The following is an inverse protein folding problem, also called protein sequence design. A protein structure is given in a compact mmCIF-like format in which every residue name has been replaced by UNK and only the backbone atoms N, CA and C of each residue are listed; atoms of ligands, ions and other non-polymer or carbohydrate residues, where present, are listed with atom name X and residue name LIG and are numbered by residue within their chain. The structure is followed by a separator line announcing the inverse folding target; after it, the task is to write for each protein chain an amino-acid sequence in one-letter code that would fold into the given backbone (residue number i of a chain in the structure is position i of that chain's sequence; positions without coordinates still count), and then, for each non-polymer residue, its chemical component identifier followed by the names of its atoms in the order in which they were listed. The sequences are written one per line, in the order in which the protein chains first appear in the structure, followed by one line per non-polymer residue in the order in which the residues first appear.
data_IF_891652533326
#
_entry.id   IF_891652533326
#
_cell.length_a   1.000
_cell.length_b   1.000
_cell.length_c   1.000
_cell.angle_alpha   90.00
_cell.angle_beta   90.00
_cell.angle_gamma   90.00
#
_symmetry.space_group_name_H-M   'P 1'
#
loop_
_entity.id
_entity.type
_entity.pdbx_description
1 polymer ?
#
# COMPACT_ATOMS: atom_id res chain seq x y z
N UNK A 1 -16.87 -25.93 13.01
CA UNK A 1 -17.15 -26.07 14.90
C UNK A 1 -17.85 -24.87 15.00
N UNK A 2 -17.72 -23.80 14.30
CA UNK A 2 -18.45 -22.13 15.15
C UNK A 2 -19.77 -22.26 14.09
N UNK A 3 -20.03 -22.33 13.23
CA UNK A 3 -20.99 -22.38 12.36
C UNK A 3 -21.90 -22.78 12.71
N UNK A 4 -22.50 -23.82 13.73
CA UNK A 4 -23.14 -24.59 14.06
C UNK A 4 -24.03 -23.95 15.38
N UNK A 5 -24.12 -23.06 15.73
CA UNK A 5 -24.34 -22.19 16.91
C UNK A 5 -25.32 -21.48 16.43
N UNK A 6 -26.58 -21.30 15.85
CA UNK A 6 -27.35 -20.51 15.01
C UNK A 6 -27.47 -19.44 15.82
N UNK A 7 -27.70 -18.99 16.76
CA UNK A 7 -27.66 -17.98 17.78
C UNK A 7 -26.82 -16.80 17.76
N UNK A 8 -25.17 -17.63 17.45
CA UNK A 8 -23.93 -16.63 16.99
C UNK A 8 -24.66 -16.20 15.78
N UNK A 9 -24.89 -16.61 14.80
CA UNK A 9 -24.87 -15.92 13.51
C UNK A 9 -26.22 -14.93 13.50
N UNK A 10 -27.19 -14.90 13.74
CA UNK A 10 -28.04 -14.12 14.26
C UNK A 10 -27.28 -12.98 15.00
N UNK A 11 -26.06 -13.13 16.02
CA UNK A 11 -26.14 -11.57 16.78
C UNK A 11 -24.89 -11.00 15.87
N UNK A 12 -24.23 -11.77 15.17
CA UNK A 12 -23.34 -11.25 13.86
C UNK A 12 -24.29 -10.32 13.05
N UNK A 13 -25.60 -11.12 12.17
CA UNK A 13 -26.37 -10.25 11.71
C UNK A 13 -26.82 -8.76 12.20
N UNK A 14 -26.94 -8.91 13.37
CA UNK A 14 -27.23 -7.74 14.17
C UNK A 14 -26.36 -6.39 14.07
N UNK A 15 -24.61 -7.02 13.50
CA UNK A 15 -24.04 -6.02 13.56
C UNK A 15 -23.87 -5.14 12.45
N UNK A 16 -24.14 -3.73 12.96
CA UNK A 16 -24.14 -3.15 11.49
C UNK A 16 -23.16 -2.71 10.73
N UNK A 17 -23.51 -2.63 9.42
CA UNK A 17 -22.24 -2.50 7.87
C UNK A 17 -21.34 -1.59 8.42
N UNK A 18 -21.75 -0.61 9.25
CA UNK A 18 -21.07 0.44 9.79
C UNK A 18 -19.91 0.12 10.44
N UNK A 19 -19.94 -0.83 11.64
CA UNK A 19 -19.06 -1.59 12.29
C UNK A 19 -17.72 -2.49 11.52
N UNK A 20 -18.64 -3.15 10.45
CA UNK A 20 -17.84 -4.28 9.60
C UNK A 20 -17.02 -3.98 8.93
N UNK A 21 -17.07 -2.02 8.59
CA UNK A 21 -16.29 -1.29 7.81
C UNK A 21 -15.32 -0.92 8.72
N UNK A 22 -15.51 -0.17 9.68
CA UNK A 22 -14.39 0.30 11.33
C UNK A 22 -13.03 -1.23 11.14
N UNK A 23 -14.09 -2.67 11.92
CA UNK A 23 -13.14 -3.46 11.74
C UNK A 23 -12.36 -3.88 10.37
N UNK A 24 -12.16 -3.47 9.09
CA UNK A 24 -11.56 -3.99 8.09
C UNK A 24 -10.88 -2.69 7.94
N UNK A 25 -10.91 -1.72 8.33
CA UNK A 25 -9.67 -0.36 8.35
C UNK A 25 -8.72 -0.65 9.41
N UNK A 26 -9.41 -1.34 10.45
CA UNK A 26 -8.12 -1.16 11.79
C UNK A 26 -7.52 -2.66 11.55
N UNK A 27 -8.25 -3.52 10.71
CA UNK A 27 -7.30 -5.02 10.39
C UNK A 27 -5.86 -4.45 9.13
N UNK A 28 -6.95 -3.70 7.74
CA UNK A 28 -5.35 -3.37 6.63
C UNK A 28 -4.82 -2.02 7.83
N UNK A 29 -5.25 -1.10 8.01
CA UNK A 29 -4.36 -0.67 8.66
C UNK A 29 -3.15 -0.90 9.87
N UNK A 30 -3.56 -2.03 10.59
CA UNK A 30 -2.03 -2.89 11.14
C UNK A 30 -1.89 -3.78 10.04
N UNK A 31 -1.82 -4.03 9.42
CA UNK A 31 -1.02 -4.86 8.51
C UNK A 31 0.05 -4.28 8.01
N UNK A 32 -0.61 -2.97 7.07
CA UNK A 32 0.19 -1.39 7.16
C UNK A 32 1.13 -1.13 7.73
N UNK A 33 0.88 -1.03 9.01
CA UNK A 33 1.50 -0.28 9.66
C UNK A 33 3.14 -1.30 9.85
N UNK A 34 2.49 -2.76 10.08
CA UNK A 34 3.28 -3.90 10.03
C UNK A 34 4.19 -3.97 8.42
N UNK A 35 4.54 -3.58 7.48
CA UNK A 35 5.00 -3.35 6.71
C UNK A 35 6.09 -2.07 6.63
N UNK A 36 5.18 -1.07 7.02
CA UNK A 36 6.07 0.09 7.19
C UNK A 36 7.03 -0.06 8.17
N UNK A 37 6.89 -0.75 9.07
CA UNK A 37 8.06 -1.67 10.48
C UNK A 37 9.06 -1.87 9.56
N UNK A 38 8.87 -3.16 9.20
CA UNK A 38 9.32 -3.86 8.71
C UNK A 38 10.56 -2.69 7.76
N UNK A 39 10.46 -1.49 6.66
CA UNK A 39 11.03 -1.16 6.23
C UNK A 39 12.11 -0.22 6.80
N UNK A 40 11.45 0.30 7.71
CA UNK A 40 12.49 0.74 9.29
C UNK A 40 13.25 -0.23 9.98
N UNK A 41 12.94 -0.95 10.12
CA UNK A 41 13.80 -2.04 10.34
C UNK A 41 14.90 -2.71 10.10
N UNK A 42 14.49 -2.86 8.80
CA UNK A 42 15.41 -3.09 7.36
C UNK A 42 16.43 -1.60 7.33
N UNK A 43 16.45 -0.81 7.83
CA UNK A 43 16.83 0.27 7.64
C UNK A 43 16.88 1.03 6.34
N UNK A 44 15.66 1.15 5.93
CA UNK A 44 15.54 1.47 4.02
C UNK A 44 16.06 2.94 4.19
N UNK A 45 16.39 3.71 3.55
CA UNK A 45 16.82 4.99 3.73
C UNK A 45 16.13 5.45 2.96
N UNK A 46 14.88 5.82 3.53
CA UNK A 46 13.62 6.60 2.83
C UNK A 46 14.09 8.26 2.74
N UNK A 47 14.69 9.04 3.35
CA UNK A 47 15.73 10.11 2.29
C UNK A 47 16.44 9.72 1.25
N UNK A 48 16.45 9.21 0.26
CA UNK A 48 16.97 9.16 -0.69
C UNK A 48 15.80 8.74 -1.85
N UNK A 49 16.04 10.03 -2.46
CA UNK A 49 14.64 9.80 -3.30
C UNK A 49 14.08 8.93 -4.47
N UNK A 50 15.02 7.92 -4.57
CA UNK A 50 14.83 6.82 -5.00
C UNK A 50 14.08 5.74 -4.38
N UNK A 51 14.27 5.35 -3.36
CA UNK A 51 13.53 4.47 -2.50
C UNK A 51 12.33 5.24 -2.04
N UNK A 52 12.14 6.62 -2.04
CA UNK A 52 11.16 7.60 -1.64
C UNK A 52 9.89 7.19 -2.39
N UNK A 53 10.31 7.28 -4.01
CA UNK A 53 9.75 7.34 -4.73
C UNK A 53 9.15 5.33 -5.38
N UNK A 54 9.93 4.50 -5.01
CA UNK A 54 9.95 2.99 -5.51
C UNK A 54 8.57 2.76 -4.18
N UNK A 55 9.00 3.35 -2.95
CA UNK A 55 7.89 3.33 -1.94
C UNK A 55 6.72 3.48 -2.60
N UNK A 56 6.64 5.20 -2.77
CA UNK A 56 5.49 5.58 -2.99
C UNK A 56 4.84 5.23 -3.79
N UNK A 57 5.17 4.83 -4.78
CA UNK A 57 4.52 4.18 -6.29
C UNK A 57 3.82 3.02 -6.09
N UNK A 58 4.73 2.23 -5.22
CA UNK A 58 4.12 0.42 -4.75
C UNK A 58 2.68 0.69 -3.93
N UNK A 59 2.66 1.60 -2.97
CA UNK A 59 1.92 2.16 -2.39
C UNK A 59 0.79 2.78 -2.74
N UNK A 60 1.01 3.33 -3.80
CA UNK A 60 -0.44 4.16 -4.84
C UNK A 60 -0.98 3.04 -5.22
N UNK A 61 -0.16 2.37 -6.26
CA UNK A 61 -0.72 1.12 -6.95
C UNK A 61 -1.46 0.11 -6.28
N UNK A 62 -0.74 -0.08 -5.08
CA UNK A 62 -1.29 -0.79 -4.45
C UNK A 62 -2.94 -0.40 -3.61
N UNK A 63 -3.12 0.97 -3.29
CA UNK A 63 -4.21 0.90 -2.50
C UNK A 63 -4.98 1.85 -3.47
N UNK A 64 -4.56 2.21 -4.30
CA UNK A 64 -5.54 2.84 -5.70
C UNK A 64 -6.30 2.04 -6.44
N UNK A 65 -6.08 0.51 -5.95
CA UNK A 65 -6.81 -0.68 -6.87
C UNK A 65 -6.69 -0.20 -8.62
N UNK A 66 -5.53 0.04 -8.68
CA UNK A 66 -5.35 0.41 -10.12
C UNK A 66 -4.79 -1.23 -10.66
N UNK A 67 -5.51 -1.36 -11.92
CA UNK A 67 -5.66 -2.66 -12.45
C UNK A 67 -5.34 -2.33 -14.05
N UNK A 68 -4.58 -3.59 -14.45
CA UNK A 68 -3.86 -3.93 -15.88
C UNK A 68 -4.15 -4.85 -16.42
N UNK A 69 -4.96 -4.92 -16.95
CA UNK A 69 -5.38 -6.15 -18.08
C UNK A 69 -5.14 -6.50 -19.51
N UNK A 70 -4.15 -6.99 -20.24
CA UNK A 70 -3.62 -7.52 -21.02
C UNK A 70 -4.84 -8.79 -21.84
N UNK A 71 -5.70 -8.85 -22.37
CA UNK A 71 -6.75 -9.70 -22.73
C UNK A 71 -7.23 -10.07 -21.78
N UNK A 72 -7.48 -11.34 -21.58
CA UNK A 72 -7.92 -12.02 -20.71
C UNK A 72 -6.98 -12.28 -19.04
N UNK A 73 -5.78 -12.14 -18.76
CA UNK A 73 -4.64 -11.41 -18.41
C UNK A 73 -4.68 -10.64 -17.57
N UNK A 74 -5.68 -10.08 -16.23
CA UNK A 74 -6.04 -8.64 -15.47
C UNK A 74 -5.14 -9.08 -14.06
N UNK A 75 -3.69 -8.47 -14.32
CA UNK A 75 -2.99 -7.89 -12.77
C UNK A 75 -3.52 -6.94 -12.16
N UNK A 76 -3.72 -7.11 -10.62
CA UNK A 76 -4.51 -5.98 -10.08
C UNK A 76 -3.70 -6.64 -8.04
N UNK A 77 -3.94 -5.17 -7.66
CA UNK A 77 -3.95 -5.17 -6.56
C UNK A 77 -2.58 -5.32 -5.73
N UNK A 78 -2.07 -5.84 -5.43
CA UNK A 78 -1.02 -6.23 -4.74
C UNK A 78 0.17 -7.34 -5.50
N UNK A 79 -0.16 -7.96 -6.64
CA UNK A 79 0.42 -8.83 -7.80
C UNK A 79 1.07 -7.51 -8.57
N UNK A 80 -0.26 -6.44 -8.47
CA UNK A 80 0.76 -5.27 -9.87
C UNK A 80 1.54 -4.65 -9.07
N UNK A 81 1.83 -4.46 -8.07
CA UNK A 81 2.50 -3.35 -7.24
C UNK A 81 3.73 -4.15 -6.86
N UNK A 82 3.69 -5.55 -6.57
CA UNK A 82 5.08 -6.04 -6.51
C UNK A 82 5.74 -6.39 -7.63
N UNK A 83 4.88 -6.38 -9.10
CA UNK A 83 5.90 -6.25 -10.11
C UNK A 83 6.47 -4.76 -10.66
N UNK A 84 5.51 -3.91 -10.17
CA UNK A 84 6.01 -2.44 -10.53
C UNK A 84 6.75 -2.04 -9.22
N UNK A 85 7.10 -2.37 -8.66
CA UNK A 85 8.13 -2.22 -6.92
C UNK A 85 9.25 -2.98 -7.95
N UNK A 86 9.66 -3.98 -8.28
CA UNK A 86 10.70 -4.78 -9.07
C UNK A 86 11.36 -3.89 -10.21
N UNK A 87 9.87 -4.14 -11.38
CA UNK A 87 10.67 -2.76 -12.61
C UNK A 87 11.18 -1.49 -12.09
N UNK A 88 10.95 -0.88 -11.05
CA UNK A 88 11.02 0.33 -10.26
C UNK A 88 12.61 0.24 -9.90
N UNK A 89 12.52 -0.80 -9.12
CA UNK A 89 14.28 -0.81 -8.47
C UNK A 89 14.69 -1.43 -9.22
N UNK A 90 15.06 -1.94 -10.52
CA UNK A 90 15.93 -2.50 -11.69
C UNK A 90 15.79 -1.27 -12.40
N UNK A 91 15.33 -0.20 -12.85
CA UNK A 91 14.87 0.20 -13.78
C UNK A 91 15.57 1.84 -13.49
N UNK A 92 15.65 2.41 -12.09
CA UNK A 92 16.21 3.19 -11.65
C UNK A 92 17.35 3.25 -10.85
N UNK A 93 18.34 3.89 -11.68
CA UNK A 93 20.18 3.70 -11.10
C UNK A 93 20.33 4.43 -9.96
N UNK A 94 21.43 3.70 -9.76
CA UNK A 94 22.23 3.94 -7.88
C UNK A 94 22.36 5.41 -7.99
N UNK A 95 22.15 6.67 -8.85
CA UNK A 95 22.92 8.12 -8.92
C UNK A 95 22.01 8.86 -8.92
N UNK A 96 20.33 8.51 -8.47
CA UNK A 96 19.49 9.59 -8.27
C UNK A 96 19.34 9.89 -7.11
N UNK A 97 20.03 10.97 -6.92
CA UNK A 97 19.78 10.97 -5.58
C UNK A 97 20.46 12.36 -4.69
N UNK A 98 20.42 13.60 -5.29
CA UNK A 98 20.95 14.69 -5.05
C UNK A 98 20.48 16.13 -5.39
N UNK A 99 19.34 16.22 -6.23
CA UNK A 99 19.15 17.14 -6.69
C UNK A 99 17.47 17.40 -7.65
N UNK A 100 16.43 16.70 -6.61
CA UNK A 100 14.68 17.20 -6.99
C UNK A 100 13.76 17.36 -6.56
N UNK A 101 14.01 16.23 -5.30
CA UNK A 101 12.47 15.91 -4.72
C UNK A 101 12.94 17.30 -3.70
N UNK A 102 13.28 17.23 -3.18
CA UNK A 102 13.69 18.82 -2.08
C UNK A 102 13.51 20.46 -2.74
N UNK A 103 13.23 20.35 -4.14
CA UNK A 103 13.27 21.56 -5.09
C UNK A 103 11.32 21.69 -5.15
N UNK A 104 10.80 20.39 -5.34
CA UNK A 104 9.39 20.94 -5.65
C UNK A 104 8.31 20.71 -4.83
N UNK A 105 8.58 20.45 -3.58
CA UNK A 105 8.06 20.42 -2.01
C UNK A 105 7.43 21.94 -1.47
N UNK A 106 8.62 22.65 -1.91
CA UNK A 106 8.83 24.31 -1.52
C UNK A 106 7.82 25.03 -2.24
N UNK A 107 7.41 24.77 -3.90
CA UNK A 107 6.34 25.55 -3.91
C UNK A 107 4.75 25.27 -3.64
N UNK A 108 4.45 24.21 -3.03
CA UNK A 108 3.28 24.24 -2.58
C UNK A 108 2.74 24.81 -1.37
N UNK A 109 3.38 25.30 -0.67
CA UNK A 109 2.80 26.12 0.60
C UNK A 109 2.81 27.50 0.23
N UNK A 110 3.94 27.74 -1.17
CA UNK A 110 3.47 29.76 -1.08
C UNK A 110 3.02 29.69 -2.58
N UNK A 111 1.74 29.02 -2.48
CA UNK A 111 0.43 29.40 -3.07
C UNK A 111 -0.90 29.76 -2.32
#
# INVERSE_FOLDING_TARGET
MLALVGKLGGILQTIPVPVMGGIMMLLFGSIATVGLNTLIKNQVDLHQSRNLVIVGVTLVFGIGGMAFGVGDFSLQGISLCGIVAILLNLFLPKNLGESQVAENAQMEEKS
#
